data_IF_468063930666
#
_entry.id   IF_468063930666
#
_cell.length_a   1.000
_cell.length_b   1.000
_cell.length_c   1.000
_cell.angle_alpha   90.00
_cell.angle_beta   90.00
_cell.angle_gamma   90.00
#
_symmetry.space_group_name_H-M   'P 1'
#
loop_
_entity.id
_entity.type
_entity.pdbx_description
1 polymer ?
#
# COMPACT_ATOMS: atom_id res chain seq x y z
N UNK A 1 60.42 -8.12 -20.10
CA UNK A 1 58.71 -9.07 -20.05
C UNK A 1 58.63 -9.21 -18.41
N UNK A 2 57.40 -9.16 -17.99
CA UNK A 2 56.05 -8.01 -18.94
C UNK A 2 55.22 -7.68 -17.33
N UNK A 3 54.81 -6.05 -17.80
CA UNK A 3 53.71 -5.14 -17.50
C UNK A 3 52.85 -5.98 -16.88
N UNK A 4 51.92 -5.14 -15.59
CA UNK A 4 50.82 -5.62 -15.23
C UNK A 4 50.50 -4.55 -14.65
N UNK A 5 49.87 -3.43 -15.42
CA UNK A 5 48.85 -2.88 -15.11
C UNK A 5 47.23 -2.72 -14.79
N UNK A 6 46.60 -2.09 -13.57
CA UNK A 6 45.22 -2.28 -13.21
C UNK A 6 45.16 -1.31 -12.39
N UNK A 7 45.26 -0.11 -12.32
CA UNK A 7 44.05 0.29 -12.60
C UNK A 7 42.72 0.68 -12.19
N UNK A 8 42.62 1.81 -11.45
CA UNK A 8 41.69 2.00 -10.18
C UNK A 8 40.04 1.25 -10.51
N UNK A 9 39.55 0.76 -10.26
CA UNK A 9 38.14 0.85 -9.91
C UNK A 9 37.58 1.50 -8.42
N UNK A 10 36.83 2.29 -8.69
CA UNK A 10 36.26 3.61 -8.32
C UNK A 10 35.05 2.72 -7.63
N UNK A 11 35.44 1.89 -6.47
CA UNK A 11 33.88 1.41 -6.17
C UNK A 11 33.16 2.47 -6.37
N UNK A 12 31.85 2.90 -6.91
CA UNK A 12 31.17 3.63 -7.24
C UNK A 12 30.04 3.20 -5.90
N UNK A 13 30.15 4.30 -4.86
CA UNK A 13 29.54 4.43 -3.98
C UNK A 13 28.06 3.96 -4.62
N UNK A 14 27.15 3.67 -3.42
CA UNK A 14 25.44 3.23 -3.75
C UNK A 14 24.73 4.27 -4.09
N UNK A 15 25.04 4.55 -5.10
CA UNK A 15 23.62 5.86 -5.20
C UNK A 15 22.58 6.11 -4.67
N UNK A 16 22.75 6.78 -4.03
CA UNK A 16 21.58 6.98 -2.51
C UNK A 16 20.23 7.80 -2.73
N UNK A 17 20.06 7.51 -4.44
CA UNK A 17 19.21 7.83 -5.31
C UNK A 17 18.55 7.15 -5.74
N UNK A 18 18.80 5.49 -6.06
CA UNK A 18 18.23 4.33 -6.73
C UNK A 18 17.83 3.39 -5.24
N UNK A 19 16.82 3.76 -4.59
CA UNK A 19 16.20 2.41 -4.09
C UNK A 19 15.00 1.73 -5.41
N UNK A 20 15.17 0.26 -5.37
CA UNK A 20 14.35 -0.34 -6.42
C UNK A 20 13.36 -0.37 -6.09
N UNK A 21 12.09 -0.23 -7.03
CA UNK A 21 10.99 -0.55 -6.72
C UNK A 21 10.65 -1.82 -5.79
N UNK A 22 9.56 -1.41 -4.58
CA UNK A 22 9.67 -2.52 -3.51
C UNK A 22 8.91 -4.41 -4.56
N UNK A 23 8.63 -3.92 -5.56
CA UNK A 23 8.13 -5.13 -6.46
C UNK A 23 9.77 -5.84 -7.36
N UNK A 24 10.76 -5.19 -7.09
CA UNK A 24 11.73 -5.65 -7.88
C UNK A 24 12.92 -6.30 -6.62
N UNK A 25 12.72 -6.01 -5.93
CA UNK A 25 13.42 -6.22 -4.41
C UNK A 25 13.52 -7.71 -3.99
N UNK A 26 12.46 -8.70 -4.68
CA UNK A 26 12.54 -9.93 -4.09
C UNK A 26 13.58 -10.79 -4.79
N UNK A 27 14.63 -10.19 -4.88
CA UNK A 27 16.22 -11.27 -5.32
C UNK A 27 17.17 -10.65 -5.15
N UNK A 28 17.65 -9.59 -4.46
CA UNK A 28 18.92 -9.24 -4.35
C UNK A 28 19.13 -8.21 -3.01
N UNK A 29 19.74 -9.20 -2.05
CA UNK A 29 20.11 -8.81 -0.71
C UNK A 29 21.42 -7.52 -0.77
N UNK A 30 20.96 -6.63 -0.79
CA UNK A 30 22.01 -4.84 -0.09
C UNK A 30 21.53 -4.67 1.19
N UNK A 31 22.93 -4.66 1.68
CA UNK A 31 23.07 -4.94 3.11
C UNK A 31 22.41 -3.21 3.99
N UNK A 32 21.69 -4.14 5.11
CA UNK A 32 20.80 -2.72 5.71
C UNK A 32 19.49 -2.93 6.12
N UNK A 33 19.00 -3.72 5.68
CA UNK A 33 17.58 -4.54 6.06
C UNK A 33 17.67 -5.78 6.65
N UNK A 34 17.44 -5.72 7.93
CA UNK A 34 17.23 -6.53 9.13
C UNK A 34 15.96 -7.46 8.58
N UNK A 35 16.40 -8.58 7.60
CA UNK A 35 15.34 -9.52 7.67
C UNK A 35 14.35 -10.40 8.66
N UNK A 36 13.51 -9.73 9.04
CA UNK A 36 12.72 -10.50 10.40
C UNK A 36 12.25 -11.90 9.64
N UNK A 37 12.33 -12.74 10.38
CA UNK A 37 12.34 -13.88 10.22
C UNK A 37 10.34 -14.24 9.22
N UNK A 38 9.53 -13.67 9.34
CA UNK A 38 8.32 -13.33 8.86
C UNK A 38 8.24 -12.48 7.12
N UNK A 39 9.92 -12.43 6.68
CA UNK A 39 9.43 -11.57 5.33
C UNK A 39 9.19 -10.54 5.32
N UNK A 40 8.94 -9.55 6.37
CA UNK A 40 8.36 -8.26 6.40
C UNK A 40 9.64 -7.58 5.95
N UNK A 41 9.33 -6.69 5.10
CA UNK A 41 10.05 -5.06 4.58
C UNK A 41 9.63 -4.20 5.42
N UNK A 42 11.12 -4.48 6.64
CA UNK A 42 10.30 -3.27 7.63
C UNK A 42 11.17 -1.79 7.34
N UNK A 43 10.55 -0.31 7.33
CA UNK A 43 11.44 0.87 6.98
C UNK A 43 12.11 1.48 8.45
N UNK A 44 13.45 1.39 8.88
CA UNK A 44 14.06 2.13 9.68
C UNK A 44 14.27 3.39 9.95
N UNK A 45 14.15 3.84 8.60
CA UNK A 45 14.02 5.57 8.64
C UNK A 45 12.59 6.10 8.74
N UNK A 46 11.18 5.37 8.79
CA UNK A 46 10.55 5.82 9.11
C UNK A 46 10.57 6.13 10.35
N UNK A 47 9.67 7.64 11.04
CA UNK A 47 9.75 8.22 12.43
C UNK A 47 8.47 7.66 12.87
N UNK A 48 8.47 8.07 14.26
CA UNK A 48 7.01 7.82 14.71
C UNK A 48 5.80 8.52 14.31
N UNK A 49 5.86 9.82 14.31
CA UNK A 49 4.71 10.52 13.78
C UNK A 49 4.45 10.06 12.27
N UNK A 50 5.21 9.41 11.18
CA UNK A 50 5.29 8.98 9.82
C UNK A 50 4.72 7.38 10.40
N UNK A 51 4.48 6.35 11.09
CA UNK A 51 4.04 5.58 11.46
C UNK A 51 2.68 5.70 12.08
N UNK A 52 2.47 6.92 12.86
CA UNK A 52 1.41 6.81 13.58
C UNK A 52 -0.11 7.40 12.20
N UNK A 53 0.89 8.18 11.53
CA UNK A 53 -0.10 8.87 10.43
C UNK A 53 -0.48 8.06 9.66
N UNK A 54 0.45 7.05 9.08
CA UNK A 54 0.45 6.23 8.12
C UNK A 54 -0.62 5.00 8.71
N UNK A 55 -0.61 4.80 10.34
CA UNK A 55 -1.90 3.60 11.04
C UNK A 55 -3.34 4.62 10.85
N UNK A 56 -3.53 5.84 11.29
CA UNK A 56 -4.37 6.19 11.21
C UNK A 56 -5.08 6.43 9.89
N UNK A 57 -4.03 6.52 8.62
CA UNK A 57 -4.83 6.20 7.08
C UNK A 57 -5.17 4.85 6.87
N UNK A 58 -4.94 3.97 7.40
CA UNK A 58 -5.57 2.82 7.62
C UNK A 58 -6.80 2.27 7.95
N UNK A 59 -7.06 3.20 8.96
CA UNK A 59 -8.07 3.19 10.08
C UNK A 59 -9.06 4.31 9.24
N UNK A 60 -8.87 5.07 8.99
CA UNK A 60 -9.96 6.37 8.05
C UNK A 60 -10.76 5.34 8.03
N UNK A 61 -10.48 4.40 7.32
CA UNK A 61 -11.76 3.46 6.36
C UNK A 61 -13.14 3.34 7.47
N UNK A 62 -12.71 2.80 8.67
CA UNK A 62 -14.07 3.16 9.42
C UNK A 62 -15.17 3.93 9.66
N UNK A 63 -14.57 5.01 9.05
CA UNK A 63 -15.16 6.05 8.69
C UNK A 63 -16.41 5.98 8.74
N UNK A 64 -16.52 4.81 7.48
CA UNK A 64 -17.44 4.34 6.63
C UNK A 64 -18.84 3.26 7.03
N UNK A 65 -18.41 2.60 8.52
CA UNK A 65 -19.21 1.84 9.15
C UNK A 65 -20.25 2.79 9.25
N UNK A 66 -20.76 3.64 9.58
CA UNK A 66 -22.44 4.44 9.78
C UNK A 66 -22.89 5.33 8.37
N UNK A 67 -21.93 4.76 7.40
CA UNK A 67 -22.56 5.67 6.53
C UNK A 67 -23.30 4.20 5.28
N UNK A 68 -24.26 3.49 5.67
CA UNK A 68 -24.93 1.99 5.47
C UNK A 68 -24.36 1.15 4.77
N UNK A 69 -22.74 1.01 5.36
CA UNK A 69 -21.93 0.05 4.72
C UNK A 69 -21.27 0.28 3.06
N UNK A 70 -21.21 1.83 2.86
CA UNK A 70 -20.56 2.11 1.46
C UNK A 70 -19.69 3.03 1.76
N UNK A 71 -18.61 2.54 1.32
CA UNK A 71 -17.18 2.65 2.13
C UNK A 71 -16.70 4.60 0.67
N UNK A 72 -17.62 5.17 1.21
CA UNK A 72 -17.07 7.00 0.32
C UNK A 72 -16.43 7.51 1.68
N UNK A 73 -16.73 7.49 2.71
CA UNK A 73 -15.88 8.61 3.34
C UNK A 73 -15.05 8.11 4.40
N UNK A 74 -14.50 6.94 3.93
CA UNK A 74 -13.48 5.99 4.44
C UNK A 74 -12.47 6.36 3.20
N UNK A 75 -13.33 6.45 1.93
CA UNK A 75 -11.99 6.54 0.48
C UNK A 75 -11.38 8.43 1.10
N UNK A 76 -12.35 8.79 0.70
CA UNK A 76 -12.31 10.69 0.89
C UNK A 76 -11.44 10.58 2.09
N UNK A 77 -11.85 10.37 3.16
CA UNK A 77 -10.32 10.39 4.30
C UNK A 77 -8.99 9.87 4.20
N UNK A 78 -9.03 8.72 3.42
CA UNK A 78 -7.63 7.81 2.95
C UNK A 78 -7.16 8.76 1.73
N UNK A 79 -7.79 9.24 0.98
CA UNK A 79 -7.44 10.29 -0.36
C UNK A 79 -7.08 11.38 0.52
N UNK A 80 -7.91 12.26 1.11
CA UNK A 80 -7.38 13.28 1.91
C UNK A 80 -5.94 13.01 2.56
N UNK A 81 -6.09 12.18 3.34
CA UNK A 81 -4.50 11.83 3.95
C UNK A 81 -3.13 11.62 3.55
N UNK A 82 -3.44 10.24 2.46
CA UNK A 82 -2.76 10.09 1.64
C UNK A 82 -2.13 11.65 0.92
N UNK A 83 -2.76 12.27 0.04
CA UNK A 83 -2.34 13.96 -0.89
C UNK A 83 -1.77 14.95 0.31
N UNK A 84 -2.02 14.58 1.53
CA UNK A 84 -1.33 15.49 2.40
C UNK A 84 0.49 15.19 2.45
N UNK A 85 0.69 14.14 2.80
CA UNK A 85 1.56 13.84 3.20
C UNK A 85 2.72 12.80 2.52
N UNK A 86 2.17 12.36 1.32
CA UNK A 86 2.75 11.47 0.20
C UNK A 86 3.76 11.72 -0.31
N UNK A 87 4.35 13.27 0.02
CA UNK A 87 5.72 13.36 -0.40
C UNK A 87 6.62 14.60 0.71
N UNK A 88 6.23 13.71 1.88
CA UNK A 88 7.02 14.01 3.01
C UNK A 88 8.13 12.92 2.58
N UNK A 89 7.72 11.34 2.52
CA UNK A 89 8.22 10.26 2.19
C UNK A 89 7.88 9.29 1.95
N UNK A 90 8.91 7.77 1.50
CA UNK A 90 8.53 6.78 0.60
C UNK A 90 7.34 6.21 1.51
N UNK A 91 7.77 6.23 2.85
CA UNK A 91 6.84 4.95 3.51
C UNK A 91 5.48 5.77 3.48
N UNK A 92 4.71 6.85 4.14
CA UNK A 92 3.77 7.43 3.83
C UNK A 92 3.10 7.55 2.07
N UNK A 93 3.99 7.54 1.27
CA UNK A 93 3.23 7.60 -0.21
C UNK A 93 3.25 6.02 -0.38
N UNK A 94 3.71 4.97 0.22
CA UNK A 94 3.48 3.64 0.25
C UNK A 94 2.00 3.27 0.86
N UNK A 95 2.01 3.65 2.05
CA UNK A 95 0.73 3.26 2.97
C UNK A 95 -0.01 4.02 2.53
N UNK A 96 -0.12 5.62 2.50
CA UNK A 96 -1.18 6.13 1.08
C UNK A 96 -2.05 5.47 0.09
N UNK A 97 -0.66 5.63 -0.67
CA UNK A 97 -1.42 4.83 -1.60
C UNK A 97 -2.06 3.66 -1.80
N UNK A 98 -1.61 2.51 -0.95
CA UNK A 98 -2.35 1.02 -0.77
C UNK A 98 -3.57 1.22 -0.13
N UNK A 99 -3.82 2.06 1.03
CA UNK A 99 -4.77 2.57 1.62
C UNK A 99 -6.17 2.70 1.01
N UNK A 100 -5.59 3.69 0.04
CA UNK A 100 -6.54 4.22 -0.87
C UNK A 100 -7.32 3.31 -2.22
N UNK A 101 -6.02 2.11 -2.40
CA UNK A 101 -6.55 1.62 -3.22
C UNK A 101 -7.39 0.29 -2.71
N UNK A 102 -7.08 -0.49 -1.42
CA UNK A 102 -8.07 -0.53 -0.79
C UNK A 102 -9.59 -0.42 -0.40
N UNK A 103 -9.02 0.95 0.14
CA UNK A 103 -10.30 2.13 -0.25
C UNK A 103 -11.40 1.84 -1.45
N UNK A 104 -10.83 2.32 -2.96
CA UNK A 104 -10.97 1.61 -4.13
C UNK A 104 -12.27 0.54 -4.07
N UNK A 105 -11.21 -0.80 -4.04
CA UNK A 105 -12.09 -1.81 -4.27
C UNK A 105 -12.47 -2.12 -2.91
N UNK A 106 -12.69 -2.02 -2.06
CA UNK A 106 -14.25 -2.05 -1.17
C UNK A 106 -15.52 -1.35 -1.69
N UNK A 107 -15.09 -0.16 -2.77
CA UNK A 107 -16.31 0.85 -3.37
C UNK A 107 -16.93 -0.38 -4.19
N UNK A 108 -15.64 -0.77 -5.02
CA UNK A 108 -16.07 -1.50 -5.97
C UNK A 108 -16.94 -2.92 -5.79
N UNK A 109 -16.59 -3.48 -4.80
CA UNK A 109 -17.39 -4.98 -4.39
C UNK A 109 -18.44 -4.49 -4.26
N UNK A 110 -18.27 -3.36 -3.06
CA UNK A 110 -20.04 -2.62 -2.83
C UNK A 110 -20.88 -2.68 -3.65
N UNK A 111 -20.00 -1.84 -5.07
CA UNK A 111 -20.94 -1.90 -6.77
C UNK A 111 -21.43 -2.77 -6.98
N UNK A 112 -20.85 -3.83 -7.47
CA UNK A 112 -20.91 -5.09 -7.74
C UNK A 112 -22.05 -5.83 -7.06
N UNK A 113 -22.21 -5.64 -5.90
CA UNK A 113 -23.02 -6.30 -5.33
C UNK A 113 -24.57 -5.74 -5.08
N UNK A 114 -24.65 -4.35 -5.45
CA UNK A 114 -25.66 -3.36 -5.27
C UNK A 114 -25.79 -4.06 -7.38
N UNK A 115 -25.24 -3.69 -8.21
CA UNK A 115 -25.61 -3.97 -9.37
C UNK A 115 -26.30 -5.61 -10.14
N UNK A 116 -25.46 -6.68 -8.92
CA UNK A 116 -26.34 -8.01 -8.96
C UNK A 116 -27.64 -8.20 -8.21
N UNK A 117 -27.85 -7.54 -7.48
CA UNK A 117 -29.42 -7.14 -7.12
C UNK A 117 -30.34 -6.10 -8.26
N UNK A 118 -30.00 -5.88 -8.59
CA UNK A 118 -30.70 -5.09 -9.86
C UNK A 118 -30.40 -5.75 -10.67
N UNK A 119 -29.40 -6.28 -11.50
CA UNK A 119 -29.71 -7.43 -12.73
C UNK A 119 -30.99 -9.10 -12.15
N UNK A 120 -30.69 -8.90 -10.93
CA UNK A 120 -31.29 -10.42 -10.73
C UNK A 120 -32.92 -9.90 -10.24
N UNK A 121 -33.08 -8.68 -10.64
CA UNK A 121 -34.76 -7.95 -10.21
C UNK A 121 -35.05 -8.15 -8.65
N UNK A 122 -34.12 -8.00 -8.05
CA UNK A 122 -33.91 -7.98 -6.54
C UNK A 122 -33.53 -9.06 -5.34
N UNK A 123 -33.52 -10.38 -6.55
CA UNK A 123 -33.43 -11.49 -5.80
C UNK A 123 -31.67 -11.63 -5.24
N UNK A 124 -30.61 -11.02 -6.40
CA UNK A 124 -29.82 -10.79 -5.18
C UNK A 124 -29.06 -10.22 -4.04
N UNK A 125 -30.00 -8.83 -3.97
CA UNK A 125 -30.23 -7.92 -2.80
C UNK A 125 -30.78 -9.35 -1.54
N UNK A 126 -31.53 -10.69 -1.18
CA UNK A 126 -31.81 -11.46 -0.46
C UNK A 126 -30.02 -12.11 -0.11
N UNK A 127 -29.78 -12.36 -1.16
CA UNK A 127 -27.83 -13.09 -0.66
C UNK A 127 -26.95 -12.05 -0.32
N UNK A 128 -27.35 -11.21 -1.20
CA UNK A 128 -26.23 -9.94 -0.54
C UNK A 128 -25.45 -9.76 0.99
N UNK A 129 -26.74 -9.79 1.89
CA UNK A 129 -26.09 -9.89 3.11
C UNK A 129 -24.93 -11.20 3.60
N UNK A 130 -25.15 -11.84 2.69
CA UNK A 130 -24.00 -12.99 2.93
C UNK A 130 -22.70 -12.33 2.97
N UNK A 131 -22.76 -11.62 1.41
CA UNK A 131 -21.72 -11.11 0.16
C UNK A 131 -20.92 -9.80 1.57
N UNK A 132 -21.89 -9.16 2.37
CA UNK A 132 -21.72 -7.91 2.75
C UNK A 132 -20.73 -8.11 4.28
N UNK A 133 -21.61 -9.36 4.42
CA UNK A 133 -20.59 -10.17 6.13
C UNK A 133 -19.02 -10.19 5.62
N UNK A 134 -18.64 -11.27 4.43
CA UNK A 134 -17.44 -11.08 3.85
C UNK A 134 -16.47 -10.16 3.99
N UNK A 135 -17.55 -8.97 3.24
CA UNK A 135 -16.96 -7.95 2.72
C UNK A 135 -16.32 -6.58 3.67
N UNK A 136 -17.39 -6.65 5.16
CA UNK A 136 -17.05 -6.21 6.60
C UNK A 136 -15.87 -6.91 7.32
N UNK A 137 -15.70 -8.12 7.19
CA UNK A 137 -14.84 -9.24 7.76
C UNK A 137 -13.57 -8.78 7.10
N UNK A 138 -13.29 -8.79 5.45
CA UNK A 138 -11.80 -8.38 5.15
C UNK A 138 -11.70 -6.50 5.18
N UNK A 139 -12.38 -6.07 4.91
CA UNK A 139 -12.11 -4.50 5.78
C UNK A 139 -11.76 -4.34 6.94
N UNK A 140 -12.29 -4.84 8.30
CA UNK A 140 -12.01 -4.87 9.53
C UNK A 140 -10.36 -5.59 9.43
N UNK A 141 -10.10 -6.70 9.06
CA UNK A 141 -9.40 -7.46 9.18
C UNK A 141 -8.30 -6.54 8.74
N UNK A 142 -8.22 -6.14 7.60
CA UNK A 142 -7.23 -5.00 6.28
C UNK A 142 -7.08 -4.49 7.04
N UNK A 143 -8.11 -3.51 7.54
CA UNK A 143 -7.21 -2.55 7.90
C UNK A 143 -6.58 -2.00 9.49
N UNK A 144 -7.33 -3.24 10.89
CA UNK A 144 -6.59 -3.84 11.63
C UNK A 144 -4.90 -3.94 11.26
N UNK A 145 -4.66 -4.74 10.29
CA UNK A 145 -3.48 -5.58 9.93
C UNK A 145 -3.06 -4.55 9.40
N UNK A 146 -3.37 -3.72 8.31
CA UNK A 146 -2.34 -2.40 8.07
C UNK A 146 -1.74 -1.60 8.56
N UNK A 147 -2.79 -1.16 9.83
CA UNK A 147 -2.29 -0.13 11.02
C UNK A 147 -1.80 -0.94 12.19
N UNK A 148 -1.55 -2.13 12.40
CA UNK A 148 -0.65 -2.80 13.24
C UNK A 148 0.80 -2.65 12.25
N UNK A 149 0.97 -3.10 10.92
CA UNK A 149 1.73 -2.99 10.46
C UNK A 149 2.42 -1.65 10.24
N UNK A 150 1.37 -0.69 9.51
CA UNK A 150 2.23 0.61 9.77
C UNK A 150 2.96 1.14 11.46
N UNK A 151 2.20 1.15 12.30
CA UNK A 151 2.80 1.14 13.58
C UNK A 151 4.15 0.42 13.99
N UNK A 152 4.40 -0.85 13.23
CA UNK A 152 5.42 -1.37 13.36
C UNK A 152 6.76 -1.19 12.71
N UNK A 153 6.16 -0.18 11.53
CA UNK A 153 7.20 0.72 10.45
C UNK A 153 7.34 -0.48 9.16
N UNK A 154 6.41 -1.58 8.95
CA UNK A 154 5.96 -2.39 8.23
C UNK A 154 5.77 -2.18 7.20
N UNK A 155 5.88 -2.50 5.95
CA UNK A 155 5.44 -1.94 4.44
C UNK A 155 4.24 -3.08 4.27
N UNK A 156 2.93 -3.10 4.39
CA UNK A 156 1.59 -4.00 4.09
C UNK A 156 1.11 -3.48 2.92
N UNK A 157 0.57 -4.70 2.39
CA UNK A 157 -0.07 -4.63 1.43
C UNK A 157 -1.95 -5.40 1.24
N UNK A 158 -2.95 -5.46 1.27
CA UNK A 158 -3.81 -5.85 1.45
C UNK A 158 -4.29 -6.66 0.53
N UNK A 159 -4.92 -8.36 1.31
CA UNK A 159 -5.50 -8.95 0.14
C UNK A 159 -6.52 -8.87 -0.16
N UNK A 160 -6.84 -9.45 -1.18
CA UNK A 160 -7.92 -8.82 -2.39
C UNK A 160 -7.91 -7.42 -2.53
N UNK A 161 -7.17 -6.78 -2.80
CA UNK A 161 -6.94 -5.58 -3.04
C UNK A 161 -6.68 -5.04 -4.63
N UNK A 162 -7.24 -4.38 -5.15
CA UNK A 162 -7.24 -4.17 -7.12
C UNK A 162 -5.99 -2.92 -6.46
N UNK A 163 -5.11 -3.09 -7.18
CA UNK A 163 -4.20 -1.79 -7.25
C UNK A 163 -3.91 -1.12 -8.32
N UNK A 164 -5.61 0.07 -8.67
CA UNK A 164 -5.33 1.34 -9.45
C UNK A 164 -4.71 1.85 -9.63
N UNK A 165 -3.47 2.09 -8.74
CA UNK A 165 -2.33 3.54 -8.87
C UNK A 165 -1.54 2.42 -8.06
N UNK A 166 -0.38 2.18 -9.10
CA UNK A 166 0.71 1.28 -8.96
C UNK A 166 1.79 2.78 -8.52
N UNK A 167 3.37 1.97 -7.92
CA UNK A 167 4.15 3.00 -8.14
C UNK A 167 4.44 3.47 -9.44
N UNK A 168 5.39 4.60 -9.51
CA UNK A 168 5.68 5.46 -10.99
C UNK A 168 6.78 3.59 -11.73
N UNK A 169 6.52 3.16 -12.52
CA UNK A 169 7.62 2.68 -13.06
C UNK A 169 8.38 3.56 -13.68
N UNK A 170 9.82 2.94 -13.03
CA UNK A 170 11.16 3.54 -13.22
C UNK A 170 11.23 3.83 -14.77
N UNK A 171 10.36 3.89 -15.97
CA UNK A 171 10.55 4.26 -17.04
C UNK A 171 10.03 5.75 -17.17
N UNK A 172 9.85 6.75 -15.97
CA UNK A 172 9.85 7.79 -16.20
C UNK A 172 11.14 9.03 -15.56
N UNK A 173 12.26 7.74 -15.03
CA UNK A 173 13.58 7.92 -14.37
C UNK A 173 14.68 7.48 -15.61
N UNK A 174 14.10 7.87 -17.12
CA UNK A 174 15.40 7.93 -17.36
C UNK A 174 16.25 9.45 -17.33
N UNK A 175 17.68 9.03 -17.12
CA UNK A 175 18.08 10.82 -17.39
C UNK A 175 18.26 10.94 -18.74
N UNK A 176 16.96 11.85 -18.87
CA UNK A 176 16.84 12.36 -19.93
C UNK A 176 18.10 13.45 -20.01
N UNK A 177 18.78 13.64 -20.79
CA UNK A 177 20.09 14.26 -21.25
C UNK A 177 20.01 16.27 -21.12
#
# INVERSE_FOLDING_TARGET
MILRRREGRRVLAPDSRREPPMYAAAGTPTMGHEFDHLNRVQDERADSGERTYALFNHLVGFASIGSGGIPLLGLIGAVLMWRIKAKESPFLEDHGREAVNFQFSLLAYTAMGIAFGIVTLGLGAVLWPVGAVALVALALIGQIRGAMAAHRGEYYRYPACFRFFSEPLERDRSPLG
#
